data_IF_989044580944
#
_entry.id   IF_989044580944
#
_cell.length_a   1.000
_cell.length_b   1.000
_cell.length_c   1.000
_cell.angle_alpha   90.00
_cell.angle_beta   90.00
_cell.angle_gamma   90.00
#
_symmetry.space_group_name_H-M   'P 1'
#
loop_
_entity.id
_entity.type
_entity.pdbx_description
1 polymer ?
#
# COMPACT_ATOMS: atom_id res chain seq x y z
N UNK A 1 -2.58 -18.56 6.25
CA UNK A 1 -3.02 -17.41 5.52
C UNK A 1 -3.09 -16.37 6.32
N UNK A 2 -3.08 -15.01 6.00
CA UNK A 2 -2.84 -13.54 6.70
C UNK A 2 -3.96 -13.35 6.89
N UNK A 3 -4.33 -12.38 8.13
CA UNK A 3 -5.80 -11.80 8.19
C UNK A 3 -5.94 -10.21 7.64
N UNK A 4 -6.46 -9.81 7.57
CA UNK A 4 -7.00 -8.42 6.63
C UNK A 4 -6.06 -7.48 7.97
N UNK A 5 -6.33 -7.12 9.35
CA UNK A 5 -5.78 -7.05 9.81
C UNK A 5 -3.80 -6.62 10.12
N UNK A 6 -3.56 -7.95 9.50
CA UNK A 6 -2.19 -8.21 9.50
C UNK A 6 -1.76 -7.80 7.98
N UNK A 7 -2.61 -7.48 7.08
CA UNK A 7 -2.79 -7.15 5.54
C UNK A 7 -2.33 -5.60 5.85
N UNK A 8 -3.71 -5.16 6.25
CA UNK A 8 -3.30 -3.86 7.26
C UNK A 8 -2.07 -2.87 7.72
N UNK A 9 -1.65 -3.89 8.92
CA UNK A 9 -0.30 -3.55 9.03
C UNK A 9 0.95 -3.44 8.93
N UNK A 10 1.18 -4.59 7.62
CA UNK A 10 1.71 -4.66 6.79
C UNK A 10 1.94 -3.34 5.57
N UNK A 11 0.55 -3.17 5.08
CA UNK A 11 0.46 -1.62 4.23
C UNK A 11 1.11 -0.54 4.88
N UNK A 12 0.74 -0.32 5.88
CA UNK A 12 1.27 1.04 6.76
C UNK A 12 2.46 1.00 7.25
N UNK A 13 2.97 -0.13 7.73
CA UNK A 13 4.55 -0.27 7.79
C UNK A 13 5.25 -0.18 6.60
N UNK A 14 4.77 -0.39 5.26
CA UNK A 14 5.23 -0.14 4.55
C UNK A 14 5.27 1.75 3.91
N UNK A 15 3.65 1.99 4.07
CA UNK A 15 4.21 3.34 4.02
C UNK A 15 4.98 4.11 4.48
N UNK A 16 4.81 3.82 6.17
CA UNK A 16 5.90 4.90 6.83
C UNK A 16 7.48 4.53 6.58
N UNK A 17 7.99 2.86 6.08
CA UNK A 17 9.04 2.89 5.66
C UNK A 17 9.49 3.66 4.10
N UNK A 18 8.60 4.24 3.41
CA UNK A 18 8.57 5.02 2.01
C UNK A 18 9.11 5.97 2.41
N UNK A 19 8.05 6.27 3.52
CA UNK A 19 8.16 8.21 3.75
C UNK A 19 9.14 8.19 4.82
N UNK A 20 10.22 7.47 5.16
CA UNK A 20 11.19 7.61 6.10
C UNK A 20 12.40 7.27 5.46
N UNK A 21 12.34 6.58 4.36
CA UNK A 21 13.23 6.52 3.00
C UNK A 21 13.34 7.73 2.12
N UNK A 22 12.87 8.35 2.05
CA UNK A 22 12.86 9.31 0.99
C UNK A 22 14.05 10.26 1.36
N UNK A 23 14.71 10.52 2.06
CA UNK A 23 16.41 10.89 2.19
C UNK A 23 17.59 10.50 1.69
N UNK A 24 16.94 8.82 2.01
CA UNK A 24 18.31 8.27 1.05
C UNK A 24 17.76 7.94 -0.11
N UNK A 25 16.78 7.60 -0.59
CA UNK A 25 16.45 7.54 -1.86
C UNK A 25 17.18 9.01 -2.57
N UNK A 26 16.85 9.80 -2.08
CA UNK A 26 17.39 11.57 -3.11
C UNK A 26 18.88 11.04 -2.97
N UNK A 27 19.44 11.18 -1.83
CA UNK A 27 21.07 10.98 -1.73
C UNK A 27 21.58 9.84 -2.79
N UNK A 28 20.99 8.76 -2.91
CA UNK A 28 21.05 7.82 -4.23
C UNK A 28 20.63 8.05 -5.42
N UNK A 29 19.96 8.98 -5.48
CA UNK A 29 19.53 9.31 -6.74
C UNK A 29 20.60 10.82 -7.82
N UNK A 30 21.19 11.00 -6.16
CA UNK A 30 21.73 12.53 -6.65
C UNK A 30 22.93 12.33 -7.82
N UNK A 31 23.64 10.42 -7.50
CA UNK A 31 24.65 10.07 -8.33
C UNK A 31 24.20 9.50 -9.70
N UNK A 32 22.75 9.72 -10.14
CA UNK A 32 22.06 9.27 -11.28
C UNK A 32 21.96 10.44 -12.07
N UNK A 33 22.22 9.90 -13.45
CA UNK A 33 21.77 11.29 -14.62
C UNK A 33 19.93 11.83 -14.72
N UNK A 34 19.57 12.37 -15.47
CA UNK A 34 18.40 13.10 -14.41
C UNK A 34 16.99 12.27 -15.45
N UNK A 35 17.31 11.13 -16.29
CA UNK A 35 16.03 10.62 -16.84
C UNK A 35 16.39 9.46 -15.98
N UNK A 36 16.82 8.95 -15.17
CA UNK A 36 17.21 7.69 -13.98
C UNK A 36 16.55 8.60 -13.01
N UNK A 37 16.72 9.76 -12.26
CA UNK A 37 16.46 10.17 -11.19
C UNK A 37 14.59 10.92 -11.46
N UNK A 38 14.34 10.69 -12.98
CA UNK A 38 13.29 10.83 -13.01
C UNK A 38 12.19 9.72 -12.72
N UNK A 39 12.70 8.40 -13.46
CA UNK A 39 12.20 7.32 -13.40
C UNK A 39 11.99 6.57 -12.30
N UNK A 40 13.22 6.93 -11.75
CA UNK A 40 13.25 6.25 -9.83
C UNK A 40 12.14 7.21 -9.31
N UNK A 41 11.84 8.24 -9.36
CA UNK A 41 10.87 9.25 -8.30
C UNK A 41 9.81 8.61 -8.92
N UNK A 42 9.67 8.62 -9.90
CA UNK A 42 8.23 8.70 -10.83
C UNK A 42 7.91 6.82 -10.03
N UNK A 43 8.80 6.06 -10.15
CA UNK A 43 8.30 4.98 -10.11
C UNK A 43 7.99 4.50 -8.14
N UNK A 44 8.53 6.00 -7.21
CA UNK A 44 8.50 5.51 -5.34
C UNK A 44 7.32 6.17 -5.37
N UNK A 45 6.73 7.15 -6.31
CA UNK A 45 5.68 7.84 -6.01
C UNK A 45 4.17 6.67 -6.35
N UNK A 46 4.43 6.05 -7.60
CA UNK A 46 3.66 4.67 -7.89
C UNK A 46 3.39 3.86 -6.78
N UNK A 47 4.71 3.62 -6.47
CA UNK A 47 4.60 2.43 -5.49
C UNK A 47 3.57 3.13 -4.10
N UNK A 48 3.83 4.30 -3.56
CA UNK A 48 3.70 4.84 -2.64
C UNK A 48 2.14 5.18 -2.56
N UNK A 49 1.16 5.61 -4.28
CA UNK A 49 -0.38 5.75 -4.31
C UNK A 49 -0.46 4.35 -4.55
N UNK A 50 0.15 3.38 -4.80
CA UNK A 50 -0.81 2.56 -4.96
C UNK A 50 -0.86 1.21 -3.25
N UNK A 51 0.15 1.26 -2.50
CA UNK A 51 0.06 0.99 -1.03
C UNK A 51 -1.03 2.09 -0.17
N UNK A 52 -1.36 3.42 -1.08
CA UNK A 52 -2.57 3.92 0.05
C UNK A 52 -3.69 3.46 -0.43
N UNK A 53 -3.69 3.36 -1.86
CA UNK A 53 -4.88 2.82 -2.56
C UNK A 53 -5.44 1.11 -2.08
N UNK A 54 -4.29 0.63 -1.69
CA UNK A 54 -4.53 -0.54 -1.18
C UNK A 54 -5.08 -1.02 0.54
N UNK A 55 -3.98 0.32 1.47
CA UNK A 55 -4.73 0.70 2.57
C UNK A 55 -6.01 0.57 2.68
N UNK A 56 -6.52 1.74 1.77
CA UNK A 56 -7.74 2.29 1.83
C UNK A 56 -9.19 1.00 1.42
N UNK A 57 -8.54 0.13 0.58
CA UNK A 57 -9.37 -0.96 0.08
C UNK A 57 -9.44 -1.96 1.09
N UNK A 58 -8.58 -2.65 1.76
CA UNK A 58 -8.06 -3.51 3.55
C UNK A 58 -9.06 -2.64 4.03
N UNK A 59 -8.89 -1.76 4.70
CA UNK A 59 -9.92 -0.72 5.71
C UNK A 59 -11.44 -0.87 5.41
N UNK A 60 -11.53 -0.14 4.21
CA UNK A 60 -13.43 -0.99 3.39
C UNK A 60 -13.79 -2.81 3.76
N UNK A 61 -12.96 -3.36 3.52
CA UNK A 61 -12.91 -4.65 3.47
C UNK A 61 -12.90 -5.30 5.42
N UNK A 62 -12.58 -4.25 5.89
CA UNK A 62 -12.93 -4.60 7.48
C UNK A 62 -13.95 -3.99 8.21
N UNK A 63 -14.32 -3.10 7.46
CA UNK A 63 -15.64 -2.59 7.49
C UNK A 63 -16.89 -2.88 7.30
N UNK A 64 -16.59 -3.67 6.00
CA UNK A 64 -17.56 -4.63 5.28
C UNK A 64 -18.13 -5.87 6.32
N UNK A 65 -19.39 -5.68 7.35
CA UNK A 65 -19.87 -6.64 7.66
C UNK A 65 -20.02 -7.85 7.45
N UNK A 66 -19.28 -9.16 7.99
CA UNK A 66 -19.08 -10.32 7.05
C UNK A 66 -21.10 -10.55 6.96
N UNK A 67 -21.97 -10.76 6.14
CA UNK A 67 -23.39 -11.25 5.53
C UNK A 67 -23.09 -12.02 5.76
N UNK A 68 -23.87 -12.53 6.97
CA UNK A 68 -24.58 -13.73 7.49
C UNK A 68 -26.00 -13.66 7.31
N UNK A 69 -26.37 -13.41 6.51
CA UNK A 69 -28.06 -12.60 6.20
C UNK A 69 -28.83 -13.09 4.89
N UNK A 70 -27.84 -14.21 3.94
CA UNK A 70 -28.36 -14.38 2.94
C UNK A 70 -29.24 -15.86 3.69
N UNK A 71 -30.20 -16.00 4.01
CA UNK A 71 -31.22 -16.96 4.20
C UNK A 71 -30.71 -17.91 3.39
N UNK A 72 -30.59 -18.91 3.41
CA UNK A 72 -30.21 -20.23 2.48
C UNK A 72 -31.45 -20.67 2.24
N UNK A 73 -31.98 -20.62 1.27
CA UNK A 73 -33.44 -21.49 0.80
C UNK A 73 -33.48 -23.00 1.38
N UNK A 74 -34.10 -23.45 2.21
CA UNK A 74 -34.18 -24.65 2.48
C UNK A 74 -35.29 -25.47 1.75
N UNK A 75 -34.92 -26.56 0.57
CA UNK A 75 -35.77 -27.32 0.27
C UNK A 75 -36.51 -26.53 -1.05
#
# INVERSE_FOLDING_TARGET
>A
MITIDEKIAKTERLLRRLEADKPYLRARLSALGAEHRKSASSFAERVRVEAEAELRRLEAQRATPYDWTAPQPAD
#
